data_IF_592606063467
#
_entry.id   IF_592606063467
#
_cell.length_a   1.000
_cell.length_b   1.000
_cell.length_c   1.000
_cell.angle_alpha   90.00
_cell.angle_beta   90.00
_cell.angle_gamma   90.00
#
_symmetry.space_group_name_H-M   'P 1'
#
loop_
_entity.id
_entity.type
_entity.pdbx_description
1 polymer ?
#
# COMPACT_ATOMS: atom_id res chain seq x y z
N UNK A 1 10.34 -14.58 -14.37
CA UNK A 1 9.13 -14.78 -13.13
C UNK A 1 8.23 -15.54 -13.26
N UNK A 2 6.99 -14.70 -14.51
CA UNK A 2 5.84 -15.30 -14.94
C UNK A 2 6.34 -17.18 -15.04
N UNK A 3 7.01 -17.25 -15.96
CA UNK A 3 7.30 -18.73 -16.47
C UNK A 3 7.64 -19.79 -15.31
N UNK A 4 8.78 -19.47 -14.25
CA UNK A 4 8.27 -19.83 -13.24
C UNK A 4 7.23 -20.24 -12.19
N UNK A 5 6.84 -18.86 -11.53
CA UNK A 5 5.63 -19.00 -11.36
C UNK A 5 4.26 -19.69 -11.59
N UNK A 6 3.85 -19.32 -12.88
CA UNK A 6 2.73 -19.51 -13.09
C UNK A 6 1.85 -20.82 -12.72
N UNK A 7 2.62 -22.01 -12.94
CA UNK A 7 1.99 -23.11 -12.18
C UNK A 7 1.81 -23.14 -10.56
N UNK A 8 2.60 -22.29 -9.97
CA UNK A 8 1.76 -21.91 -8.49
C UNK A 8 0.37 -21.50 -8.24
N UNK A 9 -0.19 -22.89 -7.36
CA UNK A 9 -1.89 -22.66 -7.54
C UNK A 9 -2.18 -21.46 -6.37
N UNK A 10 -1.44 -20.84 -5.42
CA UNK A 10 -1.38 -19.88 -5.09
C UNK A 10 -1.16 -18.01 -5.57
N UNK A 11 -0.67 -18.20 -6.91
CA UNK A 11 -0.83 -17.11 -7.38
C UNK A 11 -1.92 -16.64 -8.19
N UNK A 12 -2.62 -15.42 -7.96
CA UNK A 12 -4.18 -15.00 -7.48
C UNK A 12 -4.11 -14.00 -8.70
N UNK A 13 -3.01 -13.29 -8.61
CA UNK A 13 -3.20 -12.17 -9.41
C UNK A 13 -1.38 -11.58 -9.78
N UNK A 14 -0.98 -11.22 -11.39
CA UNK A 14 0.14 -10.33 -11.94
C UNK A 14 0.32 -8.58 -11.55
N UNK A 15 1.01 -8.49 -10.77
CA UNK A 15 1.15 -6.80 -10.57
C UNK A 15 2.62 -6.80 -11.57
N UNK A 16 2.07 -5.44 -12.26
CA UNK A 16 2.97 -4.89 -13.26
C UNK A 16 4.20 -3.79 -12.72
N UNK A 17 3.24 -3.27 -11.52
CA UNK A 17 4.39 -2.11 -10.63
C UNK A 17 3.39 -1.52 -9.79
N UNK A 18 4.16 -0.43 -9.08
CA UNK A 18 3.62 0.11 -7.99
C UNK A 18 3.90 1.64 -8.47
N UNK A 19 3.41 2.68 -7.99
CA UNK A 19 3.24 3.61 -7.78
C UNK A 19 4.19 4.46 -8.86
N UNK A 20 3.63 4.09 -10.16
CA UNK A 20 4.44 4.32 -11.36
C UNK A 20 3.43 4.51 -12.42
N UNK A 21 3.17 5.65 -13.15
CA UNK A 21 2.63 5.56 -13.91
C UNK A 21 3.14 4.91 -15.70
N UNK A 22 2.53 3.73 -16.11
CA UNK A 22 3.03 3.42 -17.20
C UNK A 22 2.39 3.89 -18.38
N UNK A 23 3.25 3.97 -19.87
CA UNK A 23 2.25 4.45 -20.74
C UNK A 23 1.92 3.02 -21.13
N UNK A 24 0.23 3.26 -21.78
CA UNK A 24 -0.83 2.56 -21.83
C UNK A 24 -0.58 1.39 -22.50
N UNK A 25 0.10 1.68 -23.61
CA UNK A 25 0.42 0.95 -25.11
C UNK A 25 1.59 -0.16 -24.07
N UNK A 26 2.49 0.29 -23.03
CA UNK A 26 3.68 -0.61 -22.25
C UNK A 26 2.88 -1.52 -21.61
N UNK A 27 1.54 -1.48 -21.00
CA UNK A 27 0.85 -1.67 -19.84
C UNK A 27 -0.12 -2.88 -20.95
N UNK A 28 -0.58 -2.56 -21.42
CA UNK A 28 -1.24 -3.52 -22.81
C UNK A 28 -0.05 -4.99 -23.68
N UNK A 29 0.94 -4.03 -23.97
CA UNK A 29 2.07 -5.04 -24.18
C UNK A 29 2.53 -6.12 -23.45
N UNK A 30 2.43 -5.70 -21.78
CA UNK A 30 2.97 -6.21 -20.91
C UNK A 30 2.12 -7.55 -20.48
N UNK A 31 0.80 -6.85 -20.66
CA UNK A 31 -0.47 -7.65 -20.27
C UNK A 31 -0.37 -8.66 -21.07
N UNK A 32 -0.75 -8.53 -22.56
CA UNK A 32 -0.32 -9.79 -24.03
C UNK A 32 0.43 -10.79 -23.64
N UNK A 33 1.56 -10.26 -22.84
CA UNK A 33 2.85 -11.24 -23.08
C UNK A 33 2.46 -11.99 -21.46
N UNK A 34 2.20 -11.70 -20.53
CA UNK A 34 1.49 -12.29 -19.14
C UNK A 34 1.04 -13.43 -19.98
N UNK A 35 -0.15 -12.87 -20.29
CA UNK A 35 -1.36 -13.92 -20.82
C UNK A 35 -0.79 -14.97 -21.48
N UNK A 36 0.13 -14.83 -22.75
CA UNK A 36 0.74 -15.72 -23.80
C UNK A 36 1.72 -16.52 -22.69
N UNK A 37 2.21 -16.40 -21.48
CA UNK A 37 3.10 -17.09 -20.48
C UNK A 37 2.13 -17.59 -19.79
N UNK A 38 0.87 -17.28 -19.52
CA UNK A 38 0.35 -17.65 -18.06
C UNK A 38 -0.89 -17.52 -18.90
N UNK A 39 -1.72 -19.29 -19.52
CA UNK A 39 -2.68 -19.26 -20.12
C UNK A 39 -4.10 -18.59 -19.42
N UNK A 40 -4.16 -18.91 -17.94
CA UNK A 40 -4.53 -19.02 -16.64
C UNK A 40 -5.18 -17.55 -16.45
N UNK A 41 -4.46 -16.68 -17.07
CA UNK A 41 -4.32 -15.22 -17.21
C UNK A 41 -5.28 -14.81 -18.33
N UNK A 42 -6.21 -15.13 -18.59
CA UNK A 42 -7.46 -14.90 -19.33
C UNK A 42 -8.52 -14.89 -18.68
N UNK A 43 -8.57 -15.97 -17.65
CA UNK A 43 -9.92 -15.89 -16.97
C UNK A 43 -9.81 -16.12 -15.65
N UNK A 44 -8.59 -17.00 -14.47
CA UNK A 44 -8.63 -16.83 -13.38
C UNK A 44 -7.32 -15.74 -12.88
N UNK A 45 -6.97 -15.17 -13.07
CA UNK A 45 -5.64 -14.40 -12.95
C UNK A 45 -5.92 -13.47 -13.29
N UNK A 46 -5.97 -12.01 -12.70
CA UNK A 46 -6.04 -10.88 -12.94
C UNK A 46 -4.58 -10.07 -13.05
N UNK A 47 -4.31 -9.89 -14.04
CA UNK A 47 -3.17 -8.54 -13.86
C UNK A 47 -3.37 -7.36 -14.04
N UNK A 48 -2.70 -6.85 -12.89
CA UNK A 48 -3.09 -5.32 -12.09
C UNK A 48 -1.44 -4.11 -12.21
N UNK A 49 -1.94 -2.99 -11.77
CA UNK A 49 -1.09 -1.94 -11.63
C UNK A 49 -1.49 -1.62 -10.18
N UNK A 50 -0.58 -1.15 -9.51
CA UNK A 50 -0.87 -0.36 -7.98
C UNK A 50 -0.66 1.50 -8.06
N UNK A 51 -1.51 1.84 -8.13
CA UNK A 51 -2.08 3.24 -8.95
C UNK A 51 -0.63 3.10 -9.71
N UNK A 52 -1.19 2.65 -10.71
CA UNK A 52 -0.21 2.80 -11.72
C UNK A 52 -0.89 3.02 -13.30
N UNK A 53 -2.10 3.41 -13.30
CA UNK A 53 -2.81 4.14 -14.59
C UNK A 53 -3.86 2.73 -15.15
N UNK A 54 -3.75 2.85 -16.74
CA UNK A 54 -4.61 1.88 -17.93
C UNK A 54 -3.43 1.29 -18.64
N UNK A 55 -4.33 0.09 -18.85
CA UNK A 55 -3.63 -0.94 -19.71
C UNK A 55 -3.74 -2.38 -19.09
N UNK A 56 -4.01 -2.27 -18.06
CA UNK A 56 -4.32 -3.71 -17.59
C UNK A 56 -5.86 -3.81 -17.20
N UNK A 57 -6.20 -5.12 -16.31
CA UNK A 57 -7.42 -5.77 -15.99
C UNK A 57 -7.92 -4.68 -14.84
N UNK A 58 -7.47 -4.20 -14.22
CA UNK A 58 -7.47 -3.33 -12.58
C UNK A 58 -6.22 -2.80 -12.24
N UNK A 59 -6.52 -1.45 -11.86
CA UNK A 59 -5.59 -0.69 -11.67
C UNK A 59 -6.14 -0.41 -9.94
N UNK A 60 -5.56 -1.27 -9.00
CA UNK A 60 -5.52 -1.32 -7.79
C UNK A 60 -4.94 0.07 -7.07
N UNK A 61 -5.92 0.77 -6.24
CA UNK A 61 -5.58 1.39 -5.68
C UNK A 61 -4.74 1.47 -4.00
N UNK A 62 -3.95 2.39 -3.34
CA UNK A 62 -3.74 2.81 -2.52
C UNK A 62 -4.73 3.50 -1.70
N UNK A 63 -4.69 3.32 0.01
CA UNK A 63 -5.36 4.32 1.05
C UNK A 63 -4.13 4.48 2.25
N UNK A 64 -3.69 5.73 2.40
CA UNK A 64 -2.68 6.02 2.96
C UNK A 64 -3.64 7.28 4.09
N UNK A 65 -5.47 7.46 3.86
CA UNK A 65 -5.71 8.07 4.79
C UNK A 65 -5.41 8.57 6.32
N UNK A 66 -5.14 9.36 6.94
CA UNK A 66 -4.65 9.74 8.73
C UNK A 66 -2.95 9.31 8.35
N UNK A 67 -2.56 9.06 7.42
CA UNK A 67 -0.94 8.84 7.44
C UNK A 67 -0.30 10.12 6.96
N UNK A 68 -0.59 10.75 5.42
CA UNK A 68 -0.31 11.62 4.67
C UNK A 68 -1.26 12.84 4.41
N UNK A 69 -2.51 12.66 5.07
CA UNK A 69 -4.06 13.59 4.74
C UNK A 69 -4.67 12.52 5.35
N UNK A 70 -5.78 13.76 5.00
CA UNK A 70 -7.42 12.61 4.78
C UNK A 70 -7.48 12.52 6.05
N UNK A 71 -8.90 11.94 6.45
CA UNK A 71 -9.69 11.60 7.51
C UNK A 71 -9.31 10.18 7.72
N UNK A 72 -9.26 9.54 8.75
CA UNK A 72 -9.17 8.31 8.80
C UNK A 72 -10.36 7.60 9.83
N UNK A 73 -11.20 8.57 10.39
CA UNK A 73 -12.37 7.69 10.73
C UNK A 73 -13.35 7.84 9.25
N UNK A 74 -12.82 7.84 8.13
CA UNK A 74 -13.64 8.02 6.84
C UNK A 74 -12.74 6.63 5.68
N UNK A 75 -11.74 6.11 6.86
CA UNK A 75 -11.01 4.91 6.21
C UNK A 75 -12.23 4.19 5.39
N UNK A 76 -12.98 3.30 5.82
CA UNK A 76 -13.94 2.28 5.47
C UNK A 76 -14.61 2.70 4.33
N UNK A 77 -15.23 3.95 4.16
CA UNK A 77 -16.30 4.62 3.04
C UNK A 77 -15.20 5.05 2.07
N UNK A 78 -13.93 5.11 2.40
CA UNK A 78 -13.34 5.39 0.95
C UNK A 78 -13.09 3.89 0.61
N UNK A 79 -12.72 3.22 1.26
CA UNK A 79 -12.66 1.49 0.72
C UNK A 79 -13.92 1.03 0.14
N UNK A 80 -14.47 1.34 0.84
CA UNK A 80 -16.19 0.84 -0.16
C UNK A 80 -16.54 1.41 -1.35
N UNK A 81 -15.91 2.20 -1.91
CA UNK A 81 -16.05 3.11 -2.95
C UNK A 81 -16.43 1.97 -4.84
N UNK A 82 -17.51 2.16 -5.44
CA UNK A 82 -16.80 1.19 -6.52
C UNK A 82 -15.78 0.93 -6.94
N UNK A 83 -15.34 -0.31 -7.48
CA UNK A 83 -14.11 -1.07 -8.04
C UNK A 83 -13.00 -0.85 -7.02
N UNK A 84 -13.06 -0.70 -5.93
CA UNK A 84 -11.75 -0.54 -4.92
C UNK A 84 -12.14 -2.10 -4.11
N UNK A 85 -11.96 -3.26 -4.54
CA UNK A 85 -12.35 -4.34 -4.28
C UNK A 85 -10.91 -4.85 -3.39
N UNK A 86 -9.89 -4.22 -3.49
CA UNK A 86 -8.68 -4.74 -2.21
C UNK A 86 -7.82 -3.32 -2.16
N UNK A 87 -6.91 -2.69 -1.37
CA UNK A 87 -6.47 -1.78 -1.05
C UNK A 87 -5.06 -2.64 -0.91
N UNK A 88 -3.98 -2.22 -2.32
CA UNK A 88 -3.19 -2.66 -2.76
C UNK A 88 -2.02 -2.26 -1.73
N UNK A 89 -1.99 -1.15 -0.53
CA UNK A 89 -1.04 -0.75 -0.02
C UNK A 89 -1.59 0.32 1.26
N UNK A 90 -1.80 0.16 2.45
CA UNK A 90 -1.62 0.77 3.66
C UNK A 90 -0.93 1.08 4.95
N UNK A 91 -0.55 1.99 5.38
CA UNK A 91 0.31 1.91 6.82
C UNK A 91 0.10 2.98 7.75
N UNK A 92 0.78 3.41 8.87
CA UNK A 92 1.82 4.24 8.86
C UNK A 92 2.67 4.58 9.50
N UNK A 93 3.11 5.74 9.60
CA UNK A 93 4.41 6.30 10.04
C UNK A 93 4.85 6.12 11.94
N UNK A 94 6.15 5.65 12.14
CA UNK A 94 6.65 5.87 13.40
C UNK A 94 7.99 6.58 13.28
N UNK A 95 8.04 6.98 14.55
CA UNK A 95 9.87 7.39 14.80
C UNK A 95 9.81 5.86 16.11
N UNK A 96 11.23 5.63 15.76
CA UNK A 96 11.57 4.68 16.55
C UNK A 96 11.79 4.56 17.65
N UNK A 97 11.36 4.12 19.31
CA UNK A 97 11.57 4.87 20.71
C UNK A 97 10.86 6.01 20.69
N UNK A 98 10.45 6.82 20.21
CA UNK A 98 8.98 7.64 20.60
C UNK A 98 8.03 7.13 20.70
N UNK A 99 7.87 6.84 22.54
CA UNK A 99 6.58 6.13 22.94
C UNK A 99 5.93 7.56 23.26
N UNK A 100 4.13 7.45 23.20
CA UNK A 100 3.40 8.04 23.76
C UNK A 100 2.27 7.24 24.25
N UNK A 101 1.41 7.87 25.47
CA UNK A 101 0.04 7.03 25.86
C UNK A 101 -0.76 7.43 24.50
N UNK A 102 -1.45 6.24 24.20
CA UNK A 102 -2.76 6.46 23.24
C UNK A 102 -3.63 7.25 23.84
N UNK A 103 -4.00 7.84 24.48
CA UNK A 103 -4.88 8.50 24.99
C UNK A 103 -4.34 10.44 24.75
N UNK A 104 -3.01 10.85 24.73
CA UNK A 104 -2.54 11.58 23.93
C UNK A 104 -2.58 11.88 22.21
N UNK A 105 -3.03 10.93 21.61
CA UNK A 105 -3.42 10.19 20.34
C UNK A 105 -3.79 12.35 19.72
N UNK A 106 -2.88 12.69 18.74
CA UNK A 106 -3.83 13.49 17.88
C UNK A 106 -2.88 13.17 16.26
N UNK A 107 -3.98 13.17 15.65
CA UNK A 107 -3.42 12.53 14.16
C UNK A 107 -2.98 13.68 13.19
N UNK A 108 -2.60 15.02 13.71
CA UNK A 108 -1.90 15.83 13.30
C UNK A 108 -0.33 16.01 13.90
N UNK A 109 -0.38 14.92 15.20
CA UNK A 109 1.08 15.21 16.29
C UNK A 109 1.87 14.46 15.35
N UNK A 110 2.60 14.24 16.91
CA UNK A 110 4.35 13.53 16.42
C UNK A 110 3.75 12.08 15.76
N UNK A 111 4.50 11.83 15.16
CA UNK A 111 4.92 10.29 14.55
C UNK A 111 4.89 9.22 15.98
N UNK A 112 4.46 8.95 16.72
CA UNK A 112 5.43 8.25 17.99
C UNK A 112 4.86 6.66 17.35
N UNK A 113 5.51 5.91 18.20
CA UNK A 113 4.78 4.67 17.96
C UNK A 113 3.30 4.39 18.57
N UNK A 114 2.69 4.61 19.72
CA UNK A 114 1.40 5.29 20.20
C UNK A 114 0.39 5.36 18.79
N UNK A 115 1.44 6.44 18.20
CA UNK A 115 0.40 7.21 17.12
C UNK A 115 -0.42 5.91 15.54
N UNK A 116 0.99 5.13 15.42
CA UNK A 116 1.17 4.01 14.55
C UNK A 116 0.06 3.29 15.03
N UNK A 117 0.17 2.77 16.19
CA UNK A 117 -0.98 1.28 16.76
C UNK A 117 -2.33 2.41 16.35
N UNK A 118 -2.46 2.98 16.97
CA UNK A 118 -3.62 3.48 17.09
C UNK A 118 -4.32 4.04 15.46
N UNK A 119 -3.59 4.42 14.57
CA UNK A 119 -3.85 4.90 13.06
C UNK A 119 -4.41 2.68 12.45
N UNK A 120 -3.42 2.19 12.82
CA UNK A 120 -3.65 0.64 12.23
C UNK A 120 -4.90 0.84 12.95
N UNK A 121 -4.84 0.39 13.89
CA UNK A 121 -6.19 -0.25 14.99
C UNK A 121 -7.58 0.73 14.05
N UNK A 122 -7.57 1.52 14.20
CA UNK A 122 -9.03 2.19 13.20
C UNK A 122 -9.18 1.73 11.81
N UNK A 123 -7.64 1.97 10.94
CA UNK A 123 -7.63 1.67 9.61
C UNK A 123 -8.58 -0.25 9.64
N UNK A 124 -8.16 -1.25 10.18
CA UNK A 124 -8.43 -2.82 10.27
C UNK A 124 -9.75 -2.45 10.59
N UNK A 125 -9.90 -1.93 11.81
CA UNK A 125 -11.33 -1.93 12.22
C UNK A 125 -12.31 -1.56 11.44
N UNK A 126 -11.85 -0.21 10.25
CA UNK A 126 -13.20 -0.17 9.40
C UNK A 126 -12.48 -0.45 8.50
N UNK A 127 -11.63 -1.07 7.72
CA UNK A 127 -11.70 -2.15 7.03
C UNK A 127 -12.37 -3.32 7.36
N UNK A 128 -12.39 -4.00 8.75
CA UNK A 128 -13.82 -5.16 9.18
C UNK A 128 -14.70 -4.75 8.61
N UNK A 129 -15.36 -3.09 9.08
CA UNK A 129 -16.57 -3.00 9.43
C UNK A 129 -17.26 -3.32 7.94
N UNK A 130 -16.25 -3.09 6.60
CA UNK A 130 -16.77 -3.09 4.97
C UNK A 130 -16.55 -4.23 4.85
N UNK A 131 -16.05 -5.41 5.07
CA UNK A 131 -15.93 -6.68 4.28
C UNK A 131 -16.20 -7.24 3.94
N UNK A 132 -17.74 -6.71 3.32
CA UNK A 132 -18.42 -7.76 2.32
C UNK A 132 -18.03 -6.60 0.85
N UNK A 133 -17.63 -5.31 0.96
CA UNK A 133 -17.46 -4.78 -0.02
C UNK A 133 -16.12 -4.50 -0.41
N UNK A 134 -14.87 -5.43 0.24
CA UNK A 134 -13.33 -5.62 -0.08
C UNK A 134 -12.87 -6.64 0.52
N UNK A 135 -12.31 -7.43 -0.43
CA UNK A 135 -11.63 -8.57 -0.38
C UNK A 135 -10.28 -8.55 1.16
N UNK A 136 -9.41 -7.60 0.83
CA UNK A 136 -8.76 -7.26 1.90
C UNK A 136 -7.85 -6.11 1.37
N UNK A 137 -6.82 -6.21 2.36
CA UNK A 137 -5.72 -5.09 2.46
C UNK A 137 -4.51 -5.37 2.57
N UNK A 138 -3.29 -4.76 2.12
CA UNK A 138 -1.88 -4.63 2.16
C UNK A 138 -1.20 -4.09 2.91
N UNK A 139 -0.71 -4.28 4.40
CA UNK A 139 0.31 -3.71 5.00
C UNK A 139 1.53 -3.32 4.85
N UNK A 140 1.80 -2.04 4.44
CA UNK A 140 3.65 -1.67 4.15
C UNK A 140 4.13 -0.86 5.44
N UNK A 141 4.70 -1.75 6.30
CA UNK A 141 5.54 -3.27 5.45
C UNK A 141 6.17 -3.68 6.71
N UNK A 142 5.87 -5.02 7.04
CA UNK A 142 6.21 -6.27 7.85
C UNK A 142 7.52 -5.86 8.35
N UNK A 143 8.89 -5.43 7.80
CA UNK A 143 9.70 -4.70 8.66
C UNK A 143 10.14 -3.61 7.74
N UNK A 144 10.64 -2.43 8.07
CA UNK A 144 11.56 -1.22 8.27
C UNK A 144 12.41 -1.49 7.27
N UNK A 145 13.29 -0.31 5.76
CA UNK A 145 14.20 -0.91 5.61
C UNK A 145 14.71 0.75 5.58
N UNK A 146 15.86 0.35 5.14
CA UNK A 146 16.50 1.78 4.61
C UNK A 146 16.30 1.93 3.29
N UNK A 147 16.60 3.35 3.10
CA UNK A 147 16.91 3.60 1.57
C UNK A 147 17.80 5.16 1.30
N UNK A 148 19.08 4.51 1.83
CA UNK A 148 19.67 5.60 2.12
C UNK A 148 20.21 6.55 0.41
N UNK A 149 20.10 6.18 -0.36
CA UNK A 149 20.07 6.73 -1.87
C UNK A 149 19.01 7.55 -2.08
N UNK A 150 18.04 7.61 -1.05
CA UNK A 150 16.23 8.66 -1.98
C UNK A 150 16.85 9.79 -1.72
N UNK A 151 17.00 10.87 -2.50
CA UNK A 151 17.05 12.28 -2.33
C UNK A 151 14.99 12.78 -2.09
N UNK A 152 14.77 13.60 -1.17
CA UNK A 152 13.90 14.35 -0.98
C UNK A 152 13.68 15.63 -1.35
N UNK A 153 12.96 16.38 -1.89
CA UNK A 153 12.71 17.45 -2.53
C UNK A 153 13.46 18.43 -2.32
N UNK A 154 13.06 19.32 -0.70
CA UNK A 154 13.72 19.96 0.23
C UNK A 154 14.77 19.66 0.94
N UNK A 155 15.27 18.18 1.35
CA UNK A 155 16.00 18.19 2.65
C UNK A 155 17.44 17.08 1.92
N UNK A 156 17.26 17.09 0.62
CA UNK A 156 18.50 16.01 0.25
C UNK A 156 18.05 14.79 0.48
N UNK A 157 18.47 14.49 1.42
CA UNK A 157 18.35 13.01 1.12
C UNK A 157 17.99 12.61 2.59
N UNK A 158 16.95 11.30 2.66
CA UNK A 158 15.90 11.11 3.69
C UNK A 158 16.79 9.88 5.07
N UNK A 159 17.23 10.89 5.90
CA UNK A 159 17.99 9.99 6.69
C UNK A 159 17.51 10.10 8.35
N UNK A 160 17.14 11.61 8.47
CA UNK A 160 16.42 11.56 9.76
C UNK A 160 15.38 12.25 9.17
N UNK A 161 14.13 12.19 9.92
CA UNK A 161 12.98 12.55 10.02
C UNK A 161 12.79 13.94 11.31
N UNK A 162 12.01 14.79 11.01
CA UNK A 162 11.58 16.13 11.64
C UNK A 162 11.25 15.88 13.37
N UNK A 163 10.46 14.60 13.70
CA UNK A 163 10.23 13.92 14.89
C UNK A 163 10.92 13.46 15.41
N UNK A 164 11.88 12.23 15.30
CA UNK A 164 12.72 11.50 16.22
C UNK A 164 13.89 11.37 14.63
N UNK A 165 15.13 10.41 15.12
CA UNK A 165 15.84 9.97 14.51
C UNK A 165 15.51 9.53 13.38
N UNK A 166 14.63 8.07 13.27
CA UNK A 166 14.29 7.68 12.23
C UNK A 166 13.00 7.17 11.81
N UNK A 167 12.62 7.58 11.17
CA UNK A 167 11.03 7.78 10.49
C UNK A 167 10.75 6.22 9.67
N UNK A 168 10.28 5.08 9.98
CA UNK A 168 9.37 3.70 9.73
C UNK A 168 8.51 3.69 9.45
N UNK A 169 7.98 2.47 8.62
CA UNK A 169 6.54 1.90 8.54
C UNK A 169 6.38 0.47 8.78
N UNK A 170 7.63 0.06 8.93
CA UNK A 170 7.12 -1.49 9.73
C UNK A 170 6.86 -1.67 10.65
N UNK A 171 6.09 -2.94 10.65
CA UNK A 171 5.45 -3.14 11.78
C UNK A 171 6.39 -3.94 13.46
N UNK A 172 7.55 -4.28 12.47
CA UNK A 172 8.68 -4.70 12.88
C UNK A 172 10.00 -4.10 12.72
N UNK A 173 11.10 -3.49 13.73
CA UNK A 173 12.18 -3.28 12.97
C UNK A 173 13.16 -4.13 12.80
#
# INVERSE_FOLDING_TARGET
WVKERRNSPSVVMWGLQNESTLPREFAEECTAIIREMDPTAHHMRIITTCNGGEGTDWNVVQNWSGTYGGDVERYGEELSRPNQLLNGEYGAWRSIGLHTEPAAFDPKGVWSESRMCRLMEIKIREAERVRDSVCGQFQWIYSSHDNPGRRQPDEGYRIIDKVGPFNYKGLVT
#
